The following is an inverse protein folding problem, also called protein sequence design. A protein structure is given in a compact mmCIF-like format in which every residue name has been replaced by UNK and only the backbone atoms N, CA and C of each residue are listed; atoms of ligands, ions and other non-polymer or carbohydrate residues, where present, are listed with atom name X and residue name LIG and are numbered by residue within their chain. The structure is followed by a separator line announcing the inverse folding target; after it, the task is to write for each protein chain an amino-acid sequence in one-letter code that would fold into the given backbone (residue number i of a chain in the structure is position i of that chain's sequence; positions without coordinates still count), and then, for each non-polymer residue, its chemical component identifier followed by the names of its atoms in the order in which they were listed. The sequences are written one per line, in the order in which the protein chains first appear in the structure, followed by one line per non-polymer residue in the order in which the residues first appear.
data_IF_905539853300
#
_entry.id   IF_905539853300
#
_cell.length_a   1.000
_cell.length_b   1.000
_cell.length_c   1.000
_cell.angle_alpha   90.00
_cell.angle_beta   90.00
_cell.angle_gamma   90.00
#
_symmetry.space_group_name_H-M   'P 1'
#
loop_
_entity.id
_entity.type
_entity.pdbx_description
1 polymer ?
#
# COMPACT_ATOMS: atom_id res chain seq x y z
N UNK A 1 19.97 -10.31 12.71
CA UNK A 1 18.75 -11.65 12.04
C UNK A 1 17.85 -11.15 11.28
N UNK A 2 17.34 -12.01 10.04
CA UNK A 2 16.27 -12.16 9.41
C UNK A 2 14.77 -12.14 9.65
N UNK A 3 14.08 -12.04 9.14
CA UNK A 3 12.41 -12.21 9.25
C UNK A 3 12.36 -13.86 9.04
N UNK A 4 13.14 -14.49 7.96
CA UNK A 4 13.09 -15.65 7.52
C UNK A 4 14.18 -16.86 8.01
N UNK A 5 15.65 -16.13 8.03
CA UNK A 5 16.68 -16.47 8.37
C UNK A 5 17.78 -15.99 9.34
N UNK A 6 18.10 -16.82 10.50
CA UNK A 6 19.40 -16.60 11.28
C UNK A 6 20.66 -16.57 11.01
N UNK A 7 21.68 -15.52 10.64
CA UNK A 7 23.05 -15.39 9.92
C UNK A 7 23.68 -15.36 11.34
N UNK A 8 24.95 -16.08 11.54
CA UNK A 8 25.83 -15.83 12.40
C UNK A 8 27.01 -16.19 12.19
N UNK A 9 27.86 -14.94 12.88
CA UNK A 9 29.33 -15.05 12.04
C UNK A 9 30.42 -15.65 13.31
N UNK A 10 31.05 -17.11 12.95
CA UNK A 10 31.43 -18.10 13.72
C UNK A 10 33.15 -17.44 13.83
N UNK A 11 33.90 -17.53 15.07
CA UNK A 11 34.98 -17.00 15.11
C UNK A 11 36.11 -17.68 14.05
N UNK A 12 35.93 -18.51 13.49
CA UNK A 12 36.12 -18.96 12.23
C UNK A 12 36.42 -18.45 10.87
N UNK A 13 35.62 -17.16 11.07
CA UNK A 13 35.63 -16.31 10.18
C UNK A 13 34.47 -17.27 9.25
N UNK A 14 33.95 -18.14 8.99
CA UNK A 14 32.76 -18.38 8.38
C UNK A 14 30.99 -18.07 8.84
N UNK A 15 30.55 -17.35 7.81
CA UNK A 15 28.83 -17.01 8.18
C UNK A 15 27.98 -18.29 7.85
N UNK A 16 27.47 -18.75 8.66
CA UNK A 16 26.08 -19.76 9.08
C UNK A 16 25.15 -19.51 9.02
N UNK A 17 24.63 -19.56 7.76
CA UNK A 17 22.72 -18.94 7.89
C UNK A 17 22.13 -20.52 7.86
N UNK A 18 21.22 -20.32 8.94
CA UNK A 18 20.63 -20.85 9.63
C UNK A 18 18.68 -20.86 9.48
N UNK A 19 17.93 -21.19 8.14
CA UNK A 19 16.68 -20.72 8.28
C UNK A 19 15.75 -21.34 9.48
N UNK A 20 14.96 -20.75 9.81
CA UNK A 20 14.04 -21.06 10.92
C UNK A 20 13.04 -22.02 10.69
N UNK A 21 13.72 -23.33 11.01
CA UNK A 21 13.17 -24.52 10.59
C UNK A 21 11.49 -25.12 11.36
N UNK A 22 11.31 -24.46 12.07
CA UNK A 22 9.80 -24.64 13.45
C UNK A 22 9.39 -23.43 13.87
N UNK A 23 7.82 -22.89 13.01
CA UNK A 23 6.90 -22.70 13.46
C UNK A 23 6.75 -23.10 14.78
N UNK A 24 6.56 -23.90 15.00
CA UNK A 24 6.42 -24.34 16.71
C UNK A 24 7.04 -23.51 17.89
N UNK A 25 8.23 -23.23 17.62
CA UNK A 25 9.19 -22.71 18.75
C UNK A 25 9.46 -21.32 18.02
N UNK A 26 8.70 -20.65 17.28
CA UNK A 26 9.25 -19.07 17.12
C UNK A 26 7.45 -18.17 18.11
N UNK A 27 8.05 -17.59 18.86
CA UNK A 27 7.14 -16.12 19.50
C UNK A 27 6.35 -15.81 18.63
N UNK A 28 5.23 -16.04 18.99
CA UNK A 28 3.71 -15.64 18.11
C UNK A 28 3.85 -14.46 17.27
N UNK A 29 4.33 -13.68 18.48
CA UNK A 29 4.54 -12.13 17.64
C UNK A 29 5.70 -12.36 16.09
N UNK A 30 6.39 -12.94 16.36
CA UNK A 30 7.00 -13.10 15.06
C UNK A 30 6.14 -13.81 14.19
N UNK A 31 5.53 -14.69 14.10
CA UNK A 31 4.27 -15.18 13.17
C UNK A 31 3.69 -14.06 12.77
N UNK A 32 2.98 -13.48 13.92
CA UNK A 32 2.25 -12.57 12.68
C UNK A 32 2.74 -11.27 12.62
N UNK A 33 4.28 -10.81 12.77
CA UNK A 33 4.63 -9.78 11.74
C UNK A 33 4.79 -10.78 10.31
N UNK A 34 5.16 -11.81 10.63
CA UNK A 34 5.32 -12.41 9.33
C UNK A 34 3.97 -12.89 8.63
N UNK A 35 3.25 -12.78 9.02
CA UNK A 35 1.65 -12.99 8.42
C UNK A 35 1.41 -11.27 8.02
N UNK A 36 1.62 -10.53 8.65
CA UNK A 36 1.42 -9.01 7.83
C UNK A 36 1.97 -8.65 7.01
N UNK A 37 3.13 -8.51 6.59
CA UNK A 37 3.87 -8.43 5.61
C UNK A 37 3.45 -9.60 4.22
N UNK A 38 3.63 -10.72 4.65
CA UNK A 38 2.71 -11.16 3.32
C UNK A 38 1.92 -10.80 2.81
N UNK A 39 0.87 -10.68 3.58
CA UNK A 39 -0.84 -9.96 3.68
C UNK A 39 -0.36 -8.86 2.63
N UNK A 40 0.47 -8.05 3.47
CA UNK A 40 0.91 -6.42 2.59
C UNK A 40 1.21 -6.70 1.40
N UNK A 41 2.13 -7.48 0.76
CA UNK A 41 2.76 -7.95 -0.30
C UNK A 41 1.80 -8.25 -1.11
N UNK A 42 0.67 -9.29 -0.68
CA UNK A 42 -0.01 -9.71 -1.74
C UNK A 42 -1.33 -8.61 -1.86
N UNK A 43 -1.58 -7.85 -1.22
CA UNK A 43 -2.95 -6.61 -1.23
C UNK A 43 -1.99 -5.87 -2.16
N UNK A 44 -0.85 -5.43 -2.03
CA UNK A 44 0.35 -4.66 -2.98
C UNK A 44 0.08 -4.84 -4.00
N UNK A 45 0.28 -6.28 -4.69
CA UNK A 45 0.37 -6.70 -5.81
C UNK A 45 -0.96 -6.65 -6.68
N UNK A 46 -1.82 -7.20 -5.51
CA UNK A 46 -3.57 -6.20 -6.02
C UNK A 46 -3.64 -5.26 -6.42
N UNK A 47 -3.18 -4.50 -5.50
CA UNK A 47 -3.49 -2.91 -5.78
C UNK A 47 -2.84 -2.31 -6.81
N UNK A 48 -1.44 -2.99 -7.53
CA UNK A 48 -0.74 -2.77 -8.35
C UNK A 48 -1.73 -2.71 -10.08
N UNK A 49 -1.88 -4.09 -9.81
CA UNK A 49 -2.78 -4.55 -10.87
C UNK A 49 -4.41 -3.88 -11.12
N UNK A 50 -5.22 -3.91 -10.00
CA UNK A 50 -6.12 -2.35 -9.76
C UNK A 50 -6.08 -1.53 -10.34
N UNK A 51 -4.85 -0.94 -9.89
CA UNK A 51 -3.98 0.53 -10.11
C UNK A 51 -3.89 1.03 -11.79
N UNK A 52 -3.07 -0.17 -12.23
CA UNK A 52 -2.79 -0.34 -13.68
C UNK A 52 -3.97 -0.32 -14.53
N UNK A 53 -4.93 -0.88 -14.35
CA UNK A 53 -6.59 -1.20 -15.32
C UNK A 53 -6.89 0.13 -15.16
N UNK A 54 -6.51 1.13 -14.37
CA UNK A 54 -7.36 2.20 -14.00
C UNK A 54 -6.51 3.83 -14.90
N UNK A 55 -5.54 3.52 -15.53
CA UNK A 55 -4.60 4.56 -16.17
C UNK A 55 -5.21 4.71 -17.17
N UNK A 56 -5.05 6.04 -17.60
CA UNK A 56 -5.42 5.84 -19.05
C UNK A 56 -4.92 6.01 -20.26
N UNK A 57 -3.51 4.71 -19.87
CA UNK A 57 -2.81 4.88 -20.82
C UNK A 57 -3.54 3.09 -21.47
N UNK A 58 -4.19 2.16 -20.53
CA UNK A 58 -4.76 1.03 -20.63
C UNK A 58 -5.79 0.80 -21.74
N UNK A 59 -5.99 0.48 -22.66
CA UNK A 59 -7.12 -0.13 -23.85
C UNK A 59 -8.43 -1.07 -23.27
N UNK A 60 -7.97 -1.47 -21.78
CA UNK A 60 -9.19 -2.51 -21.37
C UNK A 60 -10.87 -1.88 -20.98
N UNK A 61 -10.69 -0.65 -21.10
CA UNK A 61 -12.13 0.11 -20.76
C UNK A 61 -12.04 1.71 -21.41
N UNK A 62 -12.50 1.42 -22.74
CA UNK A 62 -12.21 2.81 -23.81
C UNK A 62 -13.41 3.88 -23.38
N UNK A 63 -14.68 3.00 -23.08
CA UNK A 63 -16.11 3.03 -22.93
C UNK A 63 -16.10 4.48 -21.73
N UNK A 64 -15.83 4.13 -20.45
CA UNK A 64 -15.89 4.31 -19.27
C UNK A 64 -15.04 4.90 -18.36
N UNK A 65 -14.58 6.29 -18.49
CA UNK A 65 -13.80 7.07 -17.86
C UNK A 65 -13.94 7.37 -16.36
N UNK A 66 -15.09 7.21 -16.09
CA UNK A 66 -15.56 7.44 -14.82
C UNK A 66 -15.34 6.37 -13.64
N UNK A 67 -15.76 4.64 -14.86
CA UNK A 67 -14.93 3.58 -14.00
C UNK A 67 -13.69 3.34 -14.20
N UNK A 68 -12.80 4.21 -14.74
CA UNK A 68 -11.38 4.06 -15.05
C UNK A 68 -10.52 4.56 -13.69
N UNK A 69 -11.45 5.82 -13.71
CA UNK A 69 -11.04 6.36 -12.43
C UNK A 69 -11.25 5.85 -10.72
N UNK A 70 -12.48 4.94 -10.66
CA UNK A 70 -12.90 4.52 -9.88
C UNK A 70 -11.76 3.22 -9.46
N UNK A 71 -11.61 2.91 -10.29
CA UNK A 71 -10.31 1.32 -10.32
C UNK A 71 -9.09 1.79 -9.90
N UNK A 72 -8.61 3.55 -9.83
CA UNK A 72 -7.39 4.07 -10.05
C UNK A 72 -7.44 3.90 -8.46
N UNK A 73 -8.53 4.58 -8.07
CA UNK A 73 -8.97 5.00 -6.50
C UNK A 73 -9.14 3.56 -5.57
N UNK A 74 -9.78 2.45 -6.06
CA UNK A 74 -10.09 1.43 -5.17
C UNK A 74 -8.36 0.81 -4.98
N UNK A 75 -7.47 0.82 -6.36
CA UNK A 75 -6.26 0.50 -6.30
C UNK A 75 -5.29 1.43 -5.74
N UNK A 76 -5.51 2.70 -4.74
CA UNK A 76 -5.23 3.68 -4.44
C UNK A 76 -5.39 3.19 -2.84
N UNK A 77 -6.76 3.25 -2.58
CA UNK A 77 -7.24 2.67 -1.14
C UNK A 77 -6.02 1.43 -0.77
N UNK A 78 -6.63 0.24 -1.56
CA UNK A 78 -5.18 -0.80 -1.46
C UNK A 78 -3.93 -0.82 -1.26
N UNK A 79 -3.39 0.04 -1.90
CA UNK A 79 -2.01 0.40 -1.66
C UNK A 79 -1.67 1.32 -0.04
N UNK A 80 -2.88 2.21 0.27
CA UNK A 80 -2.47 2.85 1.62
C UNK A 80 -2.67 1.38 2.23
N UNK A 81 -3.66 0.59 2.73
CA UNK A 81 -3.92 -0.52 3.43
C UNK A 81 -3.05 -1.37 3.42
N UNK A 82 -2.18 -1.71 2.14
CA UNK A 82 -0.61 -2.58 2.35
C UNK A 82 0.07 -1.69 3.14
N UNK A 83 0.38 -0.37 2.54
CA UNK A 83 1.58 0.19 3.27
C UNK A 83 1.29 0.61 5.05
N UNK A 84 0.30 0.88 5.15
CA UNK A 84 -0.36 0.79 6.66
C UNK A 84 0.47 -0.81 7.14
N UNK A 85 -0.37 -1.80 6.76
CA UNK A 85 0.07 -3.09 7.44
C UNK A 85 0.95 -3.70 7.46
N UNK A 86 1.75 -2.97 6.48
CA UNK A 86 3.76 -3.47 6.66
C UNK A 86 4.27 -2.08 7.47
N UNK A 87 3.51 -1.64 7.93
CA UNK A 87 4.10 0.04 8.32
C UNK A 87 4.35 -0.90 9.71
N UNK A 88 2.52 -1.12 10.43
CA UNK A 88 2.67 -1.98 11.48
C UNK A 88 3.62 -2.83 11.86
N UNK A 89 3.42 -4.01 11.12
CA UNK A 89 4.39 -4.76 11.25
C UNK A 89 6.00 -4.80 11.75
N UNK A 90 6.32 -3.99 11.00
CA UNK A 90 7.81 -3.59 10.58
C UNK A 90 8.07 -2.52 12.53
N UNK A 91 6.99 -1.66 12.47
CA UNK A 91 6.73 -0.53 13.96
C UNK A 91 6.87 -1.93 15.30
N UNK A 92 6.21 -2.85 14.85
CA UNK A 92 5.66 -3.70 16.08
C UNK A 92 6.93 -4.51 16.37
N UNK A 93 7.45 -5.11 15.22
CA UNK A 93 8.68 -5.72 15.54
C UNK A 93 10.56 -4.83 15.99
N UNK A 94 10.01 -3.04 15.36
CA UNK A 94 11.46 -3.07 16.34
C UNK A 94 10.96 -2.01 17.35
N UNK A 95 9.63 -1.84 17.75
CA UNK A 95 9.61 -1.74 19.58
C UNK A 95 9.60 -3.00 20.42
N UNK A 96 9.43 -4.10 19.63
CA UNK A 96 9.87 -4.98 20.73
C UNK A 96 11.35 -5.34 20.53
N UNK A 97 12.20 -4.89 19.79
CA UNK A 97 13.43 -4.76 19.18
C UNK A 97 14.05 -3.91 20.42
N UNK A 98 13.65 -2.94 20.81
CA UNK A 98 13.64 -1.81 21.26
C UNK A 98 13.59 -2.17 22.90
N UNK A 99 12.19 -2.29 23.52
CA UNK A 99 12.32 -2.94 24.78
C UNK A 99 12.89 -4.28 24.95
N UNK A 100 13.67 -5.16 24.16
CA UNK A 100 14.59 -5.89 24.84
C UNK A 100 16.15 -5.19 24.54
N UNK A 101 16.27 -4.13 24.23
CA UNK A 101 17.36 -3.56 24.43
C UNK A 101 17.33 -2.70 25.74
N UNK A 102 16.48 -1.84 26.45
CA UNK A 102 16.20 -1.25 27.51
C UNK A 102 15.74 -2.16 28.71
N UNK A 103 15.79 -3.40 28.43
CA UNK A 103 15.13 -4.40 29.41
C UNK A 103 16.50 -4.30 30.68
N UNK A 104 16.93 -4.27 31.37
CA UNK A 104 17.50 -4.52 32.38
C UNK A 104 18.27 -6.17 32.69
N UNK A 105 17.20 -6.68 32.53
CA UNK A 105 17.26 -8.39 32.55
C UNK A 105 17.81 -8.88 30.95
N UNK A 106 18.37 -8.19 29.97
CA UNK A 106 18.44 -8.48 28.80
C UNK A 106 20.08 -8.92 29.20
N UNK A 107 20.27 -10.25 29.03
CA UNK A 107 21.99 -9.67 28.73
C UNK A 107 22.94 -9.10 27.67
N UNK A 108 23.70 -8.59 28.02
CA UNK A 108 24.73 -7.52 27.03
C UNK A 108 25.22 -8.07 26.00
N UNK A 109 25.43 -8.86 25.97
CA UNK A 109 25.97 -10.32 25.19
C UNK A 109 24.93 -10.93 23.91
N UNK A 110 23.12 -10.48 24.53
CA UNK A 110 21.88 -10.62 23.61
C UNK A 110 21.72 -9.38 23.16
N UNK A 111 21.95 -8.35 23.33
CA UNK A 111 21.17 -6.80 22.81
C UNK A 111 21.25 -7.05 20.91
N UNK A 112 20.29 -6.50 20.32
CA UNK A 112 19.84 -6.65 19.70
C UNK A 112 19.77 -5.04 18.76
N UNK A 113 19.78 -4.81 17.37
CA UNK A 113 20.62 -3.30 17.39
C UNK A 113 19.60 -3.38 15.78
N UNK A 114 18.97 -2.30 16.00
CA UNK A 114 17.86 -1.97 14.49
C UNK A 114 18.92 -2.77 12.85
N UNK A 115 18.38 -3.40 12.76
CA UNK A 115 18.97 -3.78 11.32
C UNK A 115 18.58 -2.83 10.07
N UNK A 116 19.09 -2.71 8.81
CA UNK A 116 19.09 -2.17 7.95
C UNK A 116 17.78 -2.11 7.20
N UNK A 117 17.04 -3.53 7.62
CA UNK A 117 15.68 -3.98 6.43
C UNK A 117 14.66 -3.45 6.81
N UNK A 118 14.68 -2.70 8.63
CA UNK A 118 13.76 -1.90 9.31
C UNK A 118 13.67 -0.31 8.69
N UNK A 119 15.12 -0.06 8.13
CA UNK A 119 14.61 1.15 7.65
C UNK A 119 14.11 1.13 6.12
N UNK A 120 14.33 0.14 5.83
CA UNK A 120 14.20 -0.04 4.32
C UNK A 120 12.78 0.11 4.11
N UNK A 121 11.96 -1.34 5.10
CA UNK A 121 10.59 -1.30 5.44
C UNK A 121 9.92 -0.10 5.86
N UNK A 122 10.34 0.58 6.79
CA UNK A 122 9.59 1.99 6.72
C UNK A 122 9.75 2.92 5.47
N UNK A 123 10.70 3.08 4.53
CA UNK A 123 10.87 3.75 3.87
C UNK A 123 9.76 3.12 2.23
N UNK A 124 9.66 2.15 2.26
CA UNK A 124 9.00 1.08 1.72
C UNK A 124 6.90 1.16 1.74
N UNK A 125 6.79 1.52 2.92
CA UNK A 125 5.70 1.84 3.55
C UNK A 125 5.32 3.18 3.51
N UNK A 126 6.11 3.99 3.77
CA UNK A 126 6.22 5.48 3.29
C UNK A 126 5.81 5.72 2.04
N UNK A 127 6.32 5.42 1.04
CA UNK A 127 5.95 5.12 -0.35
C UNK A 127 4.92 4.97 -1.26
N UNK A 128 4.66 3.39 -0.26
CA UNK A 128 3.59 2.85 -0.64
C UNK A 128 1.93 3.75 -0.50
N UNK A 129 2.41 4.39 1.07
CA UNK A 129 1.06 5.05 1.66
C UNK A 129 0.97 6.22 0.70
N UNK A 130 2.26 7.38 -0.24
CA UNK A 130 2.30 8.51 -0.65
C UNK A 130 1.74 8.22 -2.08
N UNK A 131 2.34 7.41 -2.94
CA UNK A 131 1.31 6.16 -4.00
C UNK A 131 0.07 6.16 -4.29
N UNK A 132 -0.34 5.49 -2.75
CA UNK A 132 -1.95 4.95 -3.02
C UNK A 132 -2.22 6.83 -2.72
N UNK A 133 -2.26 7.26 -1.67
CA UNK A 133 -2.65 8.56 -1.76
C UNK A 133 -2.67 9.18 -2.96
N UNK A 134 -1.76 9.80 -3.86
CA UNK A 134 -1.71 10.43 -4.83
C UNK A 134 -2.66 9.96 -6.25
N UNK A 135 -3.03 8.42 -5.80
CA UNK A 135 -3.93 7.59 -7.04
C UNK A 135 -5.38 7.96 -5.83
N UNK A 136 -5.27 7.81 -4.69
CA UNK A 136 -6.92 8.26 -4.51
C UNK A 136 -6.61 10.01 -4.89
N UNK A 137 -6.06 11.00 -4.66
CA UNK A 137 -6.50 12.16 -4.66
C UNK A 137 -5.91 12.61 -6.39
N UNK A 138 -6.18 11.83 -7.30
CA UNK A 138 -6.42 11.59 -8.80
C UNK A 138 -8.03 12.09 -8.91
N UNK A 139 -8.98 12.06 -8.28
CA UNK A 139 -10.63 12.24 -8.32
C UNK A 139 -10.71 13.33 -8.70
N UNK A 140 -11.68 13.84 -9.71
CA UNK A 140 -12.36 14.79 -10.49
C UNK A 140 -13.08 14.79 -8.87
N UNK A 141 -12.70 16.41 -8.41
CA UNK A 141 -13.25 17.08 -7.49
C UNK A 141 -15.24 16.94 -8.34
N UNK A 142 -15.70 16.43 -7.47
CA UNK A 142 -17.60 16.60 -7.79
C UNK A 142 -17.38 18.36 -7.92
N UNK A 143 -17.96 18.51 -9.43
CA UNK A 143 -18.61 19.61 -9.38
C UNK A 143 -19.82 19.64 -8.52
N UNK A 144 -20.33 20.53 -7.75
CA UNK A 144 -21.10 20.35 -6.65
C UNK A 144 -22.09 20.89 -7.92
N UNK A 145 -23.12 19.78 -8.07
CA UNK A 145 -24.21 19.48 -8.56
C UNK A 145 -24.53 21.23 -9.22
N UNK A 146 -24.88 22.25 -9.20
CA UNK A 146 -25.49 23.41 -9.62
C UNK A 146 -26.54 22.56 -10.54
N UNK A 147 -27.91 22.26 -10.37
CA UNK A 147 -28.66 21.68 -11.41
C UNK A 147 -28.22 22.76 -12.66
N UNK A 148 -28.18 21.78 -13.85
CA UNK A 148 -28.09 22.68 -15.04
C UNK A 148 -29.10 23.61 -15.27
N UNK A 149 -29.04 25.32 -15.41
CA UNK A 149 -30.27 25.97 -16.11
C UNK A 149 -30.68 25.61 -16.76
N UNK A 150 -31.96 25.10 -16.94
CA UNK A 150 -32.98 24.56 -17.82
C UNK A 150 -32.77 25.78 -18.83
N UNK A 151 -32.39 25.62 -20.61
CA UNK A 151 -32.26 26.35 -21.23
C UNK A 151 -33.63 26.19 -21.59
N UNK A 152 -34.12 27.70 -21.67
CA UNK A 152 -35.27 28.53 -22.30
C UNK A 152 -35.46 27.59 -23.57
N UNK A 153 -36.38 27.39 -24.03
CA UNK A 153 -36.83 26.51 -25.96
C UNK A 153 -36.37 28.30 -26.27
N UNK A 154 -35.31 28.01 -27.32
CA UNK A 154 -35.76 29.19 -28.44
C UNK A 154 -37.01 28.72 -29.27
N UNK A 155 -37.61 29.54 -29.56
CA UNK A 155 -39.04 29.22 -30.60
C UNK A 155 -38.32 29.27 -31.82
N UNK A 156 -39.06 28.27 -32.75
CA UNK A 156 -38.62 28.18 -33.72
C UNK A 156 -39.44 29.25 -34.73
N UNK A 157 -38.35 30.02 -35.61
CA UNK A 157 -39.21 31.11 -36.70
C UNK A 157 -39.87 30.33 -37.58
N UNK A 158 -41.59 30.98 -36.99
CA UNK A 158 -42.75 30.71 -38.19
C UNK A 158 -42.37 30.95 -39.79
N UNK A 159 -42.46 29.89 -40.37
CA UNK A 159 -42.06 29.94 -41.71
C UNK A 159 -43.47 30.37 -42.52
N UNK A 160 -43.58 31.92 -42.60
CA UNK A 160 -44.54 32.59 -43.28
C UNK A 160 -45.05 31.84 -44.81
N UNK A 161 -45.55 30.65 -44.83
CA UNK A 161 -46.03 30.73 -46.22
C UNK A 161 -46.98 31.77 -47.21
N UNK A 162 -46.12 32.13 -48.13
CA UNK A 162 -46.94 33.22 -49.36
C UNK A 162 -48.33 32.95 -49.53
N UNK A 163 -49.14 34.09 -49.45
CA UNK A 163 -50.22 34.35 -50.09
C UNK A 163 -50.55 35.30 -50.78
N UNK A 164 -50.62 35.39 -52.33
CA UNK A 164 -51.57 36.59 -53.48
C UNK A 164 -50.39 38.15 -52.93
#
# INVERSE_FOLDING_TARGET
EGLWMSCAMQSTGQIQCKVYDSLLKLESSLQATRALMVAAILLGLVGVFVAVTGMKCMKCMEDDQVKKMRMAVFGGVIFIIAGLSALVATSWYGNRVARAFYDPFTPVNTRFEFGSALFIGWAAASLAMLGGAFLCCSCPRRETSYPPTRGYPKNAPSTGKDYV
#
